data_IF_450889921476
#
_entry.id   IF_450889921476
#
_cell.length_a   1.000
_cell.length_b   1.000
_cell.length_c   1.000
_cell.angle_alpha   90.00
_cell.angle_beta   90.00
_cell.angle_gamma   90.00
#
_symmetry.space_group_name_H-M   'P 1'
#
loop_
_entity.id
_entity.type
_entity.pdbx_description
1 polymer ?
#
# COMPACT_ATOMS: atom_id res chain seq x y z
N UNK A 1 5.51 -4.67 -23.68
CA UNK A 1 4.18 -4.42 -23.38
C UNK A 1 4.30 -4.05 -21.59
N UNK A 2 4.99 -5.60 -20.28
CA UNK A 2 5.28 -5.50 -19.30
C UNK A 2 5.56 -4.22 -18.87
N UNK A 3 6.68 -3.96 -19.23
CA UNK A 3 7.19 -2.39 -19.05
C UNK A 3 6.57 -1.31 -18.62
N UNK A 4 5.84 -1.19 -20.09
CA UNK A 4 4.59 -0.19 -20.17
C UNK A 4 3.39 -0.38 -19.31
N UNK A 5 3.25 -1.30 -18.49
CA UNK A 5 2.16 -1.83 -17.28
C UNK A 5 2.54 -1.43 -16.10
N UNK A 6 4.14 -1.25 -15.95
CA UNK A 6 4.75 -1.37 -15.06
C UNK A 6 5.01 0.18 -14.70
N UNK A 7 4.99 0.51 -15.98
CA UNK A 7 5.22 2.60 -16.29
C UNK A 7 4.28 2.99 -14.87
N UNK A 8 3.01 2.87 -16.04
CA UNK A 8 1.66 3.37 -16.15
C UNK A 8 1.41 3.15 -14.33
N UNK A 9 1.46 1.99 -13.89
CA UNK A 9 1.23 1.73 -12.48
C UNK A 9 2.12 2.22 -11.54
N UNK A 10 3.16 2.92 -11.54
CA UNK A 10 4.23 3.88 -10.84
C UNK A 10 3.73 4.74 -10.96
N UNK A 11 3.25 5.37 -12.15
CA UNK A 11 2.99 7.18 -12.49
C UNK A 11 1.37 7.08 -11.89
N UNK A 12 0.55 5.97 -11.92
CA UNK A 12 -0.84 6.52 -11.70
C UNK A 12 -0.92 6.53 -9.94
N UNK A 13 0.06 5.39 -9.48
CA UNK A 13 -0.01 5.01 -8.02
C UNK A 13 0.36 6.26 -7.28
N UNK A 14 1.72 6.92 -8.05
CA UNK A 14 2.36 8.43 -7.40
C UNK A 14 1.22 9.14 -7.26
N UNK A 15 0.84 9.54 -8.16
CA UNK A 15 -0.69 11.05 -8.73
C UNK A 15 -1.62 10.54 -7.74
N UNK A 16 -2.32 8.94 -7.32
CA UNK A 16 -3.29 9.01 -6.02
C UNK A 16 -2.73 9.20 -5.34
N UNK A 17 -1.94 8.77 -5.02
CA UNK A 17 -1.26 8.85 -3.14
C UNK A 17 -1.26 10.93 -3.43
N UNK A 18 -0.80 11.47 -4.39
CA UNK A 18 -0.66 12.98 -4.32
C UNK A 18 -2.52 13.55 -4.26
N UNK A 19 -3.13 13.18 -4.89
CA UNK A 19 -4.56 13.29 -4.83
C UNK A 19 -5.46 12.62 -3.33
N UNK A 20 -5.25 11.73 -3.07
CA UNK A 20 -5.36 11.01 -1.81
C UNK A 20 -5.21 12.08 -0.32
N UNK A 21 -4.05 12.65 -0.52
CA UNK A 21 -3.58 13.71 0.32
C UNK A 21 -4.07 14.90 0.34
N UNK A 22 -3.95 15.38 -1.06
CA UNK A 22 -5.01 16.63 -1.57
C UNK A 22 -6.25 16.66 -0.47
N UNK A 23 -7.34 15.77 -1.47
CA UNK A 23 -8.25 15.49 -0.92
C UNK A 23 -8.58 15.39 0.56
N UNK A 24 -7.64 14.54 1.31
CA UNK A 24 -7.19 14.65 2.83
C UNK A 24 -6.92 16.22 3.41
N UNK A 25 -6.44 16.82 2.85
CA UNK A 25 -6.31 17.92 3.53
C UNK A 25 -7.33 19.56 3.29
N UNK A 26 -8.27 18.78 2.02
CA UNK A 26 -9.02 19.69 2.18
C UNK A 26 -10.09 19.16 3.12
N UNK A 27 -10.10 18.82 4.32
CA UNK A 27 -10.97 18.14 5.13
C UNK A 27 -11.96 17.01 4.76
N UNK A 28 -11.65 16.59 4.02
CA UNK A 28 -12.64 15.04 3.23
C UNK A 28 -12.03 13.91 4.38
N UNK A 29 -13.02 13.16 4.53
CA UNK A 29 -12.77 12.30 5.79
C UNK A 29 -11.94 11.23 5.06
N UNK A 30 -10.99 10.18 5.08
CA UNK A 30 -10.09 9.40 4.60
C UNK A 30 -10.83 8.05 3.84
N UNK A 31 -12.10 7.88 4.96
CA UNK A 31 -13.48 6.53 4.42
C UNK A 31 -13.56 7.39 3.34
N UNK A 32 -14.46 8.60 3.22
CA UNK A 32 -15.26 8.99 1.83
C UNK A 32 -14.27 8.88 0.83
N UNK A 33 -13.32 9.38 0.80
CA UNK A 33 -12.13 9.17 -0.48
C UNK A 33 -12.03 7.24 -0.90
N UNK A 34 -12.03 6.97 0.48
CA UNK A 34 -11.36 5.39 -0.14
C UNK A 34 -12.88 4.89 -0.73
N UNK A 35 -14.53 4.88 -0.15
CA UNK A 35 -15.30 4.32 -0.51
C UNK A 35 -15.69 5.04 -1.95
N UNK A 36 -15.60 6.32 -2.41
CA UNK A 36 -15.69 7.26 -3.36
C UNK A 36 -14.84 6.37 -4.20
N UNK A 37 -13.82 6.25 -4.35
CA UNK A 37 -12.81 5.05 -4.88
C UNK A 37 -13.16 4.09 -5.70
N UNK A 38 -14.13 3.39 -4.64
CA UNK A 38 -13.86 1.81 -4.83
C UNK A 38 -15.14 2.21 -5.22
N UNK A 39 -16.27 2.74 -5.70
CA UNK A 39 -17.24 3.24 -6.01
C UNK A 39 -17.14 3.22 -7.72
N UNK A 40 -16.38 4.41 -7.54
CA UNK A 40 -16.12 4.54 -9.43
C UNK A 40 -15.61 3.23 -9.46
N UNK A 41 -14.49 3.03 -9.60
CA UNK A 41 -14.26 1.50 -9.62
C UNK A 41 -14.76 0.67 -10.03
N UNK A 42 -15.86 -0.01 -9.18
CA UNK A 42 -17.09 -0.63 -9.36
C UNK A 42 -17.96 -0.46 -10.58
N UNK A 43 -18.41 0.27 -10.90
CA UNK A 43 -19.20 1.23 -11.81
C UNK A 43 -18.14 0.98 -13.10
N UNK A 44 -17.09 1.31 -13.25
CA UNK A 44 -16.23 1.07 -14.50
C UNK A 44 -16.02 -0.11 -14.70
N UNK A 45 -15.79 -1.60 -13.51
CA UNK A 45 -15.76 -2.90 -14.05
C UNK A 45 -16.85 -3.60 -13.90
N UNK A 46 -18.25 -2.76 -14.31
CA UNK A 46 -19.69 -3.54 -14.33
C UNK A 46 -19.81 -4.05 -16.28
N UNK A 47 -18.98 -3.37 -16.92
CA UNK A 47 -18.85 -4.10 -18.43
C UNK A 47 -17.92 -5.10 -18.20
N UNK A 48 -17.44 -5.80 -17.55
CA UNK A 48 -16.25 -6.93 -17.37
C UNK A 48 -17.35 -8.02 -17.52
N UNK A 49 -18.71 -8.39 -16.40
CA UNK A 49 -19.05 -9.19 -16.20
C UNK A 49 -19.64 -9.50 -17.25
N UNK A 50 -19.79 -8.68 -18.53
CA UNK A 50 -20.22 -9.19 -19.66
C UNK A 50 -19.20 -10.49 -20.55
N UNK A 51 -17.52 -11.00 -20.22
CA UNK A 51 -17.10 -11.13 -20.26
C UNK A 51 -16.92 -12.60 -20.00
N UNK A 52 -17.39 -12.73 -19.10
CA UNK A 52 -17.87 -14.24 -18.21
C UNK A 52 -19.42 -14.59 -17.59
N UNK A 53 -18.84 -15.53 -17.22
CA UNK A 53 -20.38 -15.98 -16.22
C UNK A 53 -20.08 -15.96 -14.83
N UNK A 54 -20.72 -15.10 -13.94
CA UNK A 54 -20.19 -15.46 -12.25
C UNK A 54 -20.69 -16.22 -11.67
N UNK A 55 -21.98 -16.80 -12.04
CA UNK A 55 -22.60 -18.22 -11.26
C UNK A 55 -22.18 -19.31 -11.47
N UNK A 56 -21.11 -19.45 -12.31
CA UNK A 56 -20.23 -20.49 -12.91
C UNK A 56 -18.94 -20.71 -11.40
N UNK A 57 -18.92 -19.34 -11.26
CA UNK A 57 -18.20 -19.65 -10.31
C UNK A 57 -18.02 -20.34 -8.42
N UNK A 58 -17.36 -20.78 -7.84
CA UNK A 58 -18.00 -22.00 -7.08
C UNK A 58 -17.60 -20.71 -5.56
N UNK A 59 -18.62 -21.46 -4.39
CA UNK A 59 -18.84 -20.39 -3.35
C UNK A 59 -17.75 -20.23 -2.72
N UNK A 60 -16.78 -21.07 -2.79
CA UNK A 60 -15.27 -20.53 -2.19
C UNK A 60 -14.64 -19.24 -2.76
N UNK A 61 -14.76 -19.71 -4.11
CA UNK A 61 -14.30 -18.33 -4.69
C UNK A 61 -14.49 -17.00 -4.27
N UNK A 62 -16.13 -17.28 -4.29
CA UNK A 62 -16.86 -15.70 -3.18
C UNK A 62 -16.43 -15.58 -1.74
N UNK A 63 -16.22 -16.37 -1.34
CA UNK A 63 -15.75 -16.43 0.30
C UNK A 63 -14.39 -15.82 0.11
N UNK A 64 -13.53 -16.49 -0.48
CA UNK A 64 -12.15 -16.03 -0.76
C UNK A 64 -12.20 -14.59 -1.00
N UNK A 65 -12.58 -14.26 -2.32
CA UNK A 65 -12.53 -12.61 -2.61
C UNK A 65 -13.47 -11.70 -2.30
N UNK A 66 -14.07 -11.91 -1.04
CA UNK A 66 -15.00 -11.07 -0.09
C UNK A 66 -13.68 -10.75 0.96
N UNK A 67 -13.30 -11.92 1.12
CA UNK A 67 -12.18 -11.83 2.56
C UNK A 67 -10.98 -10.77 1.77
N UNK A 68 -10.47 -10.74 0.74
CA UNK A 68 -9.32 -10.12 0.01
C UNK A 68 -9.91 -9.10 -0.12
N UNK A 69 -11.15 -8.48 -0.50
CA UNK A 69 -11.38 -7.52 -0.44
C UNK A 69 -11.22 -6.32 0.70
N UNK A 70 -12.21 -7.36 1.39
CA UNK A 70 -12.13 -7.07 2.93
C UNK A 70 -10.93 -6.70 3.59
N UNK A 71 -9.51 -7.23 2.95
CA UNK A 71 -8.27 -6.99 3.13
C UNK A 71 -7.72 -5.27 2.59
N UNK A 72 -8.15 -5.68 1.50
CA UNK A 72 -7.51 -4.49 0.44
C UNK A 72 -8.28 -3.23 0.81
N UNK A 73 -9.29 -3.65 1.17
CA UNK A 73 -10.20 -1.76 1.28
C UNK A 73 -9.86 -1.55 2.54
N UNK A 74 -9.77 -2.53 3.93
CA UNK A 74 -9.10 -1.97 4.99
C UNK A 74 -7.21 -1.61 5.08
N UNK A 75 -6.72 -1.93 4.00
CA UNK A 75 -5.24 -1.62 3.99
C UNK A 75 -5.16 -0.01 3.31
N UNK A 76 -6.39 -0.28 2.08
CA UNK A 76 -6.68 1.67 1.30
C UNK A 76 -6.57 2.38 2.39
N UNK A 77 -7.94 1.79 3.40
CA UNK A 77 -8.29 2.72 4.64
C UNK A 77 -6.79 3.13 5.22
N UNK A 78 -6.22 2.43 5.91
CA UNK A 78 -4.93 2.89 6.43
C UNK A 78 -4.11 3.62 5.66
N UNK A 79 -3.88 2.87 4.69
CA UNK A 79 -3.25 3.66 4.02
C UNK A 79 -3.50 5.64 3.18
N UNK A 80 -4.61 5.77 3.49
CA UNK A 80 -5.43 7.58 3.14
C UNK A 80 -5.38 8.04 4.74
N UNK A 81 -5.75 7.07 5.38
CA UNK A 81 -5.21 7.74 7.35
C UNK A 81 -3.66 7.81 7.15
N UNK A 82 -2.78 7.24 6.37
CA UNK A 82 -1.51 7.53 6.84
C UNK A 82 -0.74 8.75 5.87
N UNK A 83 -1.82 8.96 4.91
CA UNK A 83 -1.27 10.10 4.06
C UNK A 83 -1.89 11.49 4.93
N UNK A 84 -3.12 11.31 5.54
CA UNK A 84 -3.50 12.82 5.56
C UNK A 84 -2.45 13.31 7.14
N UNK A 85 -1.62 12.37 7.58
CA UNK A 85 -0.94 12.37 9.11
C UNK A 85 0.50 12.42 9.13
N UNK A 86 1.14 12.01 7.35
CA UNK A 86 2.28 12.00 7.46
C UNK A 86 2.54 12.93 6.30
N UNK A 87 3.61 13.50 6.30
CA UNK A 87 4.57 13.94 5.01
C UNK A 87 5.17 12.77 4.33
N UNK A 88 4.87 13.23 2.64
CA UNK A 88 5.29 12.17 1.45
C UNK A 88 6.87 12.09 1.34
N UNK A 89 7.47 12.85 2.18
CA UNK A 89 9.00 12.87 2.66
C UNK A 89 9.32 11.60 3.16
N UNK A 90 8.37 10.97 4.80
CA UNK A 90 8.21 10.59 5.40
C UNK A 90 7.95 8.60 4.88
N UNK A 91 6.87 9.09 4.11
CA UNK A 91 5.49 8.63 3.70
C UNK A 91 6.45 7.57 2.72
N UNK A 92 7.21 8.03 1.68
CA UNK A 92 8.33 7.51 0.98
C UNK A 92 9.14 6.17 1.59
N UNK A 93 10.10 6.51 2.10
CA UNK A 93 11.03 5.44 3.10
C UNK A 93 9.98 4.35 3.29
N UNK A 94 9.07 4.61 3.93
CA UNK A 94 7.94 3.93 4.39
C UNK A 94 7.74 2.47 4.12
N UNK A 95 7.68 3.09 2.73
CA UNK A 95 6.67 2.29 1.58
C UNK A 95 7.95 1.13 1.45
N UNK A 96 9.11 1.39 1.18
CA UNK A 96 9.77 0.40 1.06
C UNK A 96 10.12 -0.85 2.13
N UNK A 97 9.47 -0.82 3.31
CA UNK A 97 8.91 -1.44 4.18
C UNK A 97 7.64 -2.82 3.54
N UNK A 98 7.09 -2.61 2.61
CA UNK A 98 6.30 -3.06 2.26
C UNK A 98 6.98 -4.63 1.27
N UNK A 99 8.04 -4.33 0.82
CA UNK A 99 8.69 -5.30 0.26
C UNK A 99 9.43 -6.78 1.18
N UNK A 100 9.59 -6.09 2.59
CA UNK A 100 10.32 -7.05 3.31
C UNK A 100 8.84 -7.80 3.97
N UNK A 101 8.12 -6.87 4.46
CA UNK A 101 6.90 -7.85 4.97
C UNK A 101 6.04 -8.85 3.90
N UNK A 102 5.76 -8.01 2.63
CA UNK A 102 5.33 -8.49 1.65
C UNK A 102 6.09 -10.27 1.28
N UNK A 103 7.64 -10.22 1.45
CA UNK A 103 8.60 -11.43 1.47
C UNK A 103 8.31 -12.43 2.47
N UNK A 104 8.26 -12.02 3.53
CA UNK A 104 7.53 -13.06 4.91
C UNK A 104 6.66 -13.49 4.48
N UNK A 105 5.69 -12.48 3.86
CA UNK A 105 4.38 -13.31 4.07
C UNK A 105 4.43 -14.73 2.97
N UNK A 106 5.33 -14.36 1.82
CA UNK A 106 4.92 -14.77 0.74
C UNK A 106 6.27 -15.90 1.15
N UNK A 107 7.05 -16.26 2.22
CA UNK A 107 7.89 -17.53 2.47
C UNK A 107 6.59 -18.17 3.71
N UNK A 108 5.80 -17.95 4.16
CA UNK A 108 4.56 -18.02 4.65
C UNK A 108 3.38 -19.01 4.53
N UNK A 109 3.08 -18.22 3.79
CA UNK A 109 1.69 -18.61 2.70
C UNK A 109 2.05 -19.29 1.17
N UNK A 110 2.75 -19.24 0.56
CA UNK A 110 2.85 -19.41 -0.63
C UNK A 110 4.32 -20.47 -0.75
N UNK A 111 4.64 -20.58 0.45
CA UNK A 111 6.51 -20.99 0.79
C UNK A 111 7.26 -20.60 -0.46
N UNK A 112 7.31 -19.45 -0.57
CA UNK A 112 8.69 -19.24 -1.90
C UNK A 112 9.56 -18.47 -1.08
N UNK A 113 10.63 -18.81 -1.32
CA UNK A 113 11.84 -18.82 -0.30
C UNK A 113 12.55 -17.93 -1.64
N UNK A 114 13.08 -16.43 -1.19
CA UNK A 114 13.66 -15.32 -2.19
C UNK A 114 15.08 -16.17 -2.40
N UNK A 115 16.02 -15.68 -3.85
CA UNK A 115 17.21 -16.44 -4.15
C UNK A 115 18.16 -15.35 -3.21
N UNK A 116 19.66 -15.69 -3.15
CA UNK A 116 20.42 -14.72 -2.58
C UNK A 116 20.61 -13.76 -2.79
N UNK A 117 20.02 -13.20 -4.49
CA UNK A 117 19.92 -12.36 -5.27
C UNK A 117 18.62 -11.35 -4.71
N UNK A 118 17.82 -12.01 -4.39
CA UNK A 118 16.93 -11.33 -3.79
C UNK A 118 16.78 -10.87 -2.63
N UNK A 119 17.76 -11.48 -1.67
CA UNK A 119 17.41 -10.88 -0.45
C UNK A 119 18.69 -9.92 -0.23
N UNK A 120 19.56 -9.81 -1.41
CA UNK A 120 20.73 -8.57 -1.42
C UNK A 120 19.82 -7.44 -2.10
N UNK A 121 18.83 -7.60 -2.66
CA UNK A 121 17.63 -6.56 -3.74
C UNK A 121 16.87 -6.09 -2.28
N UNK A 122 16.53 -7.10 -1.51
CA UNK A 122 15.76 -6.26 -0.35
C UNK A 122 16.58 -5.45 0.51
N UNK A 123 17.84 -6.33 0.74
CA UNK A 123 18.66 -4.98 1.93
C UNK A 123 18.89 -3.99 0.94
N UNK A 124 19.16 -3.99 -0.50
CA UNK A 124 19.42 -2.27 -0.84
C UNK A 124 18.65 -1.44 -1.10
N UNK A 125 17.00 -1.84 -1.39
CA UNK A 125 15.72 -1.14 -1.18
C UNK A 125 15.52 -0.73 0.38
N UNK A 126 15.83 -1.26 1.28
CA UNK A 126 15.85 -0.75 2.97
C UNK A 126 16.72 -0.02 3.09
N UNK A 127 18.12 -0.70 2.78
CA UNK A 127 18.99 0.24 2.67
C UNK A 127 18.98 2.22 2.29
N UNK A 128 18.62 1.77 0.71
CA UNK A 128 18.20 2.99 0.38
C UNK A 128 16.90 3.69 0.53
N UNK A 129 16.08 3.16 1.48
CA UNK A 129 14.90 3.82 1.84
C UNK A 129 15.28 4.59 3.27
N UNK A 130 16.70 4.17 3.97
CA UNK A 130 17.21 4.70 4.78
C UNK A 130 17.69 6.28 4.62
N UNK A 131 18.51 6.35 3.36
CA UNK A 131 18.76 7.64 2.51
C UNK A 131 17.76 8.81 2.46
N UNK A 132 16.51 7.71 2.05
CA UNK A 132 15.67 9.21 2.01
C UNK A 132 14.78 9.73 3.28
N UNK A 133 15.25 9.35 4.59
CA UNK A 133 14.48 9.81 5.73
C UNK A 133 15.35 11.17 5.18
N UNK A 134 14.43 12.43 6.00
CA UNK A 134 14.76 13.65 6.11
C UNK A 134 15.69 14.02 6.74
N UNK A 135 16.86 14.35 6.77
CA UNK A 135 18.10 15.27 7.99
C UNK A 135 17.29 16.03 8.50
N UNK A 136 16.90 15.88 9.97
CA UNK A 136 16.84 16.94 10.96
C UNK A 136 17.66 17.10 11.47
N UNK A 137 18.20 18.21 12.11
CA UNK A 137 19.66 18.70 12.64
C UNK A 137 19.61 18.25 14.16
N UNK A 138 18.44 18.33 15.12
CA UNK A 138 18.30 17.57 16.10
C UNK A 138 18.84 16.11 16.30
N UNK A 139 19.85 15.65 16.02
CA UNK A 139 20.27 14.61 16.81
C UNK A 139 19.71 13.89 18.02
N UNK A 140 18.14 13.44 18.20
CA UNK A 140 17.91 12.86 19.09
C UNK A 140 18.34 10.95 19.03
N UNK A 141 18.98 10.37 20.18
CA UNK A 141 18.95 8.68 19.62
C UNK A 141 17.57 7.97 19.43
N UNK A 142 16.65 8.78 19.32
CA UNK A 142 15.26 7.97 19.89
C UNK A 142 14.31 8.17 18.80
N UNK A 143 15.11 8.65 17.78
CA UNK A 143 14.49 9.36 16.58
C UNK A 143 13.47 8.43 15.83
N UNK A 144 14.36 6.89 15.61
CA UNK A 144 13.71 5.95 15.13
C UNK A 144 12.02 5.26 15.76
N UNK A 145 12.67 5.19 16.96
CA UNK A 145 11.49 5.08 18.64
C UNK A 145 10.25 6.13 18.10
N UNK A 146 10.42 7.36 17.91
CA UNK A 146 9.70 8.56 17.79
C UNK A 146 8.66 8.56 16.91
N UNK A 147 9.40 8.00 15.72
CA UNK A 147 8.74 7.92 14.05
C UNK A 147 7.40 6.67 14.37
N UNK A 148 7.96 6.01 15.00
CA UNK A 148 6.88 5.03 15.14
C UNK A 148 5.94 5.15 15.80
N UNK A 149 6.07 5.86 17.29
CA UNK A 149 4.92 6.03 18.01
C UNK A 149 3.86 6.89 16.86
N UNK A 150 4.84 7.49 15.61
CA UNK A 150 3.70 8.52 15.14
C UNK A 150 2.69 7.94 14.19
N UNK A 151 1.06 8.34 14.78
CA UNK A 151 0.00 7.50 14.21
C UNK A 151 -0.18 7.42 12.64
N UNK A 152 0.84 8.51 12.21
CA UNK A 152 0.66 8.32 10.57
C UNK A 152 1.39 7.04 9.94
N UNK A 153 2.47 7.22 11.05
CA UNK A 153 3.44 5.54 10.27
C UNK A 153 2.98 4.33 10.73
N UNK A 154 2.25 4.30 12.00
CA UNK A 154 1.30 3.07 12.20
C UNK A 154 0.50 2.60 11.51
N UNK A 155 -0.48 3.92 11.14
CA UNK A 155 -1.78 3.56 10.07
C UNK A 155 -0.36 2.70 8.55
N UNK A 156 0.58 3.13 8.20
CA UNK A 156 1.47 2.84 6.94
C UNK A 156 1.44 1.59 7.64
N UNK A 157 1.97 0.90 8.47
CA UNK A 157 2.28 -0.43 8.76
C UNK A 157 1.00 -1.25 8.68
N UNK A 158 0.28 -0.70 9.06
CA UNK A 158 -1.16 -1.75 9.15
C UNK A 158 -1.65 -1.42 7.71
N UNK A 159 -1.65 -0.59 6.93
CA UNK A 159 -1.63 -0.29 5.36
C UNK A 159 -1.12 -1.47 4.90
N UNK A 160 0.49 -1.41 5.26
CA UNK A 160 1.74 -2.59 4.44
C UNK A 160 1.00 -4.21 5.18
N UNK A 161 0.95 -4.41 5.81
CA UNK A 161 0.25 -5.83 6.67
C UNK A 161 -0.92 -6.42 5.74
N UNK A 162 -1.81 -5.14 5.76
CA UNK A 162 -2.85 -5.73 5.23
C UNK A 162 -3.43 -6.12 3.42
N UNK A 163 -2.12 -5.05 2.86
CA UNK A 163 -2.23 -4.49 1.37
C UNK A 163 -0.82 -4.92 0.72
#
# INVERSE_FOLDING_TARGET
>A
MELLVVFGRLLFSSFSNVFQKKLAHQGLHPFFIVMSSYIVLSIICLPLLWTFNPFELSNSFWINIFFAALFDMAGTLFLVMSLSKTDLSVFGPLNAYKVVISMILAMIFIDEIPSMQGFLGVGIIVLGSYFLFPSNTHTNSNRLFHLLLERGVQYRFLSILLF
#
